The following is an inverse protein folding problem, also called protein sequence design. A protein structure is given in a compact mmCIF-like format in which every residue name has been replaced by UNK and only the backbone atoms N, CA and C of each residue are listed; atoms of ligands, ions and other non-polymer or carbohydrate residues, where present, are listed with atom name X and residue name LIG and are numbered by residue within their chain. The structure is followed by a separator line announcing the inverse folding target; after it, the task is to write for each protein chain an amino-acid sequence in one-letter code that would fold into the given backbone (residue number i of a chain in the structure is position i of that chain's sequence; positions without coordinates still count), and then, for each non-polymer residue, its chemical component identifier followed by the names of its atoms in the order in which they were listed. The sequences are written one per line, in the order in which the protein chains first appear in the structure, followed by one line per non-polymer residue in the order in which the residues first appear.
data_IF_115370845424
#
_entry.id   IF_115370845424
#
_cell.length_a   1.000
_cell.length_b   1.000
_cell.length_c   1.000
_cell.angle_alpha   90.00
_cell.angle_beta   90.00
_cell.angle_gamma   90.00
#
_symmetry.space_group_name_H-M   'P 1'
#
loop_
_entity.id
_entity.type
_entity.pdbx_description
1 polymer ?
#
# COMPACT_ATOMS: atom_id res chain seq x y z
N UNK A 1 11.32 -17.04 18.76
CA UNK A 1 10.31 -16.80 18.93
C UNK A 1 9.43 -15.64 19.48
N UNK A 2 9.31 -15.42 20.28
CA UNK A 2 9.51 -14.17 20.99
C UNK A 2 10.20 -12.75 20.49
N UNK A 3 11.08 -12.90 20.24
CA UNK A 3 11.99 -11.78 19.91
C UNK A 3 11.65 -11.38 18.70
N UNK A 4 11.56 -12.31 17.81
CA UNK A 4 11.17 -12.22 16.19
C UNK A 4 9.57 -11.38 16.27
N UNK A 5 8.80 -12.06 16.70
CA UNK A 5 7.65 -11.39 16.95
C UNK A 5 7.33 -10.33 17.51
N UNK A 6 8.61 -9.59 18.27
CA UNK A 6 8.00 -8.03 19.06
C UNK A 6 9.05 -7.29 17.86
N UNK A 7 10.27 -7.55 17.34
CA UNK A 7 10.74 -7.16 16.14
C UNK A 7 9.75 -6.38 15.27
N UNK A 8 8.78 -7.44 14.96
CA UNK A 8 7.87 -7.20 13.84
C UNK A 8 7.15 -6.51 14.13
N UNK A 9 6.23 -6.70 15.20
CA UNK A 9 5.44 -5.67 15.92
C UNK A 9 5.95 -4.26 16.39
N UNK A 10 7.46 -4.15 16.52
CA UNK A 10 7.85 -2.83 16.56
C UNK A 10 8.24 -2.33 15.28
N UNK A 11 8.40 -2.85 14.38
CA UNK A 11 8.23 -2.13 12.72
C UNK A 11 6.78 -2.30 12.43
N UNK A 12 5.69 -3.00 13.17
CA UNK A 12 4.28 -2.64 12.52
C UNK A 12 3.85 -1.17 13.06
N UNK A 13 4.24 -0.98 14.34
CA UNK A 13 4.25 0.08 14.63
C UNK A 13 4.65 1.61 14.47
N UNK A 14 6.00 1.41 13.89
CA UNK A 14 6.36 2.37 13.45
C UNK A 14 5.96 2.88 11.97
N UNK A 15 5.07 1.64 11.14
CA UNK A 15 5.03 1.64 9.34
C UNK A 15 3.49 2.46 9.55
N UNK A 16 2.55 2.11 10.47
CA UNK A 16 0.99 2.37 10.83
C UNK A 16 1.19 3.35 11.02
N UNK A 17 2.43 4.58 12.09
CA UNK A 17 2.25 5.64 12.66
C UNK A 17 2.40 6.31 10.55
N UNK A 18 2.64 6.19 10.03
CA UNK A 18 3.20 6.72 8.85
C UNK A 18 1.81 6.18 8.19
N UNK A 19 1.61 5.41 7.96
CA UNK A 19 0.44 5.24 6.75
C UNK A 19 -0.78 5.72 7.21
N UNK A 20 -1.07 6.18 8.19
CA UNK A 20 -2.10 6.69 9.31
C UNK A 20 -2.07 8.34 8.63
N UNK A 21 -1.17 8.52 7.62
CA UNK A 21 -1.20 9.93 7.53
C UNK A 21 -1.65 10.34 5.97
N UNK A 22 -1.34 9.20 5.63
CA UNK A 22 -2.27 9.18 3.92
C UNK A 22 -3.29 9.14 3.78
N UNK A 23 -4.18 10.81 3.34
CA UNK A 23 -5.54 10.47 3.73
C UNK A 23 -6.13 9.19 3.38
N UNK A 24 -6.00 8.45 2.24
CA UNK A 24 -7.12 7.96 1.79
C UNK A 24 -6.73 6.37 2.63
N UNK A 25 -5.52 6.38 3.25
CA UNK A 25 -5.68 5.03 3.80
C UNK A 25 -6.32 5.65 5.69
N UNK A 26 -5.71 6.22 5.64
CA UNK A 26 -6.67 6.73 7.05
C UNK A 26 -8.73 6.43 7.07
N UNK A 27 -9.10 7.34 5.77
CA UNK A 27 -10.55 6.93 5.56
C UNK A 27 -10.89 5.72 5.23
N UNK A 28 -10.01 4.37 5.18
CA UNK A 28 -10.44 3.62 4.68
C UNK A 28 -10.39 2.61 6.23
N UNK A 29 -9.12 2.50 6.52
CA UNK A 29 -9.10 1.96 7.62
C UNK A 29 -10.12 2.45 8.75
N UNK A 30 -10.88 3.47 8.99
CA UNK A 30 -12.14 3.76 9.66
C UNK A 30 -12.81 3.91 9.54
N UNK A 31 -13.20 3.71 8.39
CA UNK A 31 -14.66 3.23 7.65
C UNK A 31 -15.50 1.57 8.14
N UNK A 32 -14.20 0.76 8.78
CA UNK A 32 -14.96 -0.58 9.15
C UNK A 32 -16.39 -0.47 9.79
N UNK A 33 -17.37 -1.10 9.23
CA UNK A 33 -19.08 -1.37 9.38
C UNK A 33 -18.60 -2.27 10.72
N UNK A 34 -17.61 -3.49 10.66
CA UNK A 34 -17.44 -4.22 11.64
C UNK A 34 -17.32 -3.64 13.12
N UNK A 35 -16.04 -2.69 13.19
CA UNK A 35 -15.85 -2.20 14.70
C UNK A 35 -15.95 -0.66 14.47
N UNK A 36 -17.19 0.16 14.93
CA UNK A 36 -16.82 1.69 14.66
C UNK A 36 -16.00 2.24 15.45
N UNK A 37 -15.96 1.28 16.72
CA UNK A 37 -14.93 2.00 17.88
C UNK A 37 -13.24 2.00 17.51
N UNK A 38 -13.36 0.90 16.48
CA UNK A 38 -11.59 0.99 16.03
C UNK A 38 -11.04 2.30 15.64
N UNK A 39 -9.94 2.61 15.99
CA UNK A 39 -9.71 3.75 15.11
C UNK A 39 -8.83 3.44 13.90
N UNK A 40 -8.26 4.20 12.62
CA UNK A 40 -7.51 3.64 11.25
C UNK A 40 -6.09 3.21 12.20
N UNK A 41 -5.89 3.63 13.22
CA UNK A 41 -4.36 3.17 13.02
C UNK A 41 -4.32 2.20 13.92
N UNK A 42 -5.07 1.73 14.91
CA UNK A 42 -5.48 0.31 15.62
C UNK A 42 -6.41 -0.81 15.11
N UNK A 43 -7.03 -0.23 13.57
CA UNK A 43 -7.55 -1.49 12.31
C UNK A 43 -5.80 -1.74 11.47
N UNK A 44 -5.26 -0.53 11.44
CA UNK A 44 -4.06 -0.77 10.16
C UNK A 44 -3.11 -2.36 10.94
N UNK A 45 -2.60 -1.85 12.74
CA UNK A 45 -2.19 -2.93 13.52
C UNK A 45 -2.61 -4.28 13.00
N UNK A 46 -3.99 -4.45 13.16
CA UNK A 46 -4.57 -5.49 13.23
C UNK A 46 -4.00 -6.10 12.09
N UNK A 47 -4.40 -5.69 10.68
CA UNK A 47 -4.10 -5.71 9.72
C UNK A 47 -2.73 -6.66 9.62
N UNK A 48 -1.76 -5.89 10.01
CA UNK A 48 -0.27 -6.39 9.64
C UNK A 48 -0.44 -7.45 10.41
N UNK A 49 -0.38 -7.33 11.70
CA UNK A 49 -0.60 -8.30 12.81
C UNK A 49 -0.92 -9.88 12.43
N UNK A 50 -2.41 -10.04 11.73
CA UNK A 50 -2.75 -10.79 10.78
C UNK A 50 -2.15 -11.37 9.86
N UNK A 51 -1.43 -10.27 9.13
CA UNK A 51 -0.53 -11.18 7.81
C UNK A 51 1.10 -11.36 8.15
N UNK A 52 1.09 -11.49 8.93
CA UNK A 52 2.93 -11.70 10.14
C UNK A 52 3.25 -13.01 9.31
N UNK A 53 4.29 -13.42 8.63
CA UNK A 53 4.84 -14.55 8.12
C UNK A 53 5.49 -15.37 9.20
N UNK A 54 5.74 -16.36 10.14
CA UNK A 54 6.31 -16.64 11.14
C UNK A 54 7.48 -18.22 10.22
N UNK A 55 7.48 -18.27 8.85
CA UNK A 55 8.06 -19.19 8.78
C UNK A 55 9.29 -19.37 8.56
N UNK A 56 10.01 -18.16 8.79
CA UNK A 56 11.46 -17.71 9.17
C UNK A 56 11.76 -16.09 9.10
N UNK A 57 12.76 -16.41 9.79
CA UNK A 57 13.43 -15.29 10.61
C UNK A 57 14.04 -14.18 9.54
N UNK A 58 14.43 -13.17 9.27
CA UNK A 58 13.19 -12.02 10.50
C UNK A 58 11.54 -11.96 10.36
N UNK A 59 10.64 -12.15 10.66
CA UNK A 59 9.66 -12.13 10.37
C UNK A 59 9.02 -10.90 9.21
N UNK A 60 8.41 -11.31 8.35
CA UNK A 60 8.03 -10.34 7.74
C UNK A 60 6.45 -10.23 7.07
N UNK A 61 6.05 -9.09 6.59
CA UNK A 61 4.56 -9.24 6.32
C UNK A 61 4.20 -10.41 5.01
N UNK A 62 2.67 -11.18 4.67
CA UNK A 62 2.24 -11.90 3.74
C UNK A 62 2.16 -10.69 3.07
N UNK A 63 2.18 -9.70 2.53
CA UNK A 63 1.89 -8.51 1.60
C UNK A 63 0.47 -8.73 1.40
N UNK A 64 -0.02 -9.38 0.06
CA UNK A 64 -1.18 -9.55 -0.05
C UNK A 64 -2.44 -9.56 0.73
N UNK A 65 -1.98 -10.62 1.90
CA UNK A 65 -3.03 -10.58 3.26
C UNK A 65 -3.20 -9.44 4.07
N UNK A 66 -2.21 -8.21 4.20
CA UNK A 66 -2.31 -7.18 5.13
C UNK A 66 -3.74 -6.63 4.63
N UNK A 67 -4.58 -6.04 5.44
CA UNK A 67 -6.18 -5.63 4.67
C UNK A 67 -5.73 -4.45 5.58
N UNK A 68 -6.05 -3.13 4.58
CA UNK A 68 -5.79 -1.32 4.95
C UNK A 68 -7.40 -1.35 4.87
N UNK A 69 -8.00 -2.18 4.56
CA UNK A 69 -9.55 -1.49 4.48
C UNK A 69 -10.06 -1.39 3.73
N UNK A 70 -11.56 -1.84 3.25
CA UNK A 70 -12.75 -2.45 2.46
C UNK A 70 -12.50 -0.49 0.99
N UNK A 71 -12.87 -0.56 -0.03
CA UNK A 71 -13.04 0.55 -0.82
C UNK A 71 -14.70 0.34 -1.34
N UNK A 72 -15.13 1.76 -2.09
CA UNK A 72 -16.20 1.41 -3.35
C UNK A 72 -16.02 1.68 -4.34
N UNK A 73 -14.84 1.99 -4.72
CA UNK A 73 -14.27 1.87 -6.42
C UNK A 73 -14.08 -0.05 -6.36
N UNK A 74 -14.61 -0.46 -7.82
CA UNK A 74 -14.14 -1.77 -7.74
C UNK A 74 -12.46 -1.56 -8.38
N UNK A 75 -11.54 -3.22 -7.70
CA UNK A 75 -10.41 -3.03 -7.59
C UNK A 75 -9.61 -2.41 -8.64
N UNK A 76 -8.88 -1.67 -9.32
CA UNK A 76 -7.86 -2.19 -10.55
C UNK A 76 -6.48 -3.27 -10.69
N UNK A 77 -6.71 -3.85 -11.85
CA UNK A 77 -5.27 -4.62 -11.72
C UNK A 77 -3.33 -3.81 -12.38
N UNK A 78 -3.48 -4.20 -11.02
CA UNK A 78 -2.27 -3.53 -11.34
C UNK A 78 -0.73 -4.49 -11.54
N UNK A 79 0.09 -4.06 -12.44
CA UNK A 79 1.44 -5.14 -12.12
C UNK A 79 2.61 -3.64 -11.79
N UNK A 80 3.27 -4.23 -11.55
CA UNK A 80 4.81 -4.02 -11.16
C UNK A 80 6.22 -4.48 -11.51
N UNK A 81 6.77 -3.48 -12.43
CA UNK A 81 8.38 -3.87 -12.90
C UNK A 81 8.95 -2.89 -12.12
N UNK A 82 10.64 -3.66 -12.11
CA UNK A 82 11.65 -2.33 -12.03
C UNK A 82 12.79 -2.50 -13.27
N UNK A 83 12.96 -1.18 -13.23
CA UNK A 83 14.02 -0.92 -14.86
C UNK A 83 14.77 0.28 -14.76
N UNK A 84 16.10 0.22 -14.68
CA UNK A 84 17.04 1.05 -14.27
C UNK A 84 17.10 2.10 -13.25
N UNK A 85 16.58 1.60 -12.61
CA UNK A 85 16.17 2.27 -10.75
C UNK A 85 15.39 2.98 -10.48
N UNK A 86 14.30 2.40 -11.47
CA UNK A 86 12.41 3.44 -11.26
C UNK A 86 11.84 2.14 -11.35
N UNK A 87 10.74 1.99 -10.52
CA UNK A 87 9.76 1.41 -10.09
C UNK A 87 8.57 1.83 -11.27
N UNK A 88 8.08 0.91 -11.81
CA UNK A 88 6.70 1.37 -12.84
C UNK A 88 5.75 0.58 -12.22
N UNK A 89 4.44 1.19 -12.25
CA UNK A 89 3.43 0.96 -11.61
C UNK A 89 2.00 0.94 -12.76
N UNK A 90 1.99 -0.26 -13.16
CA UNK A 90 0.96 -0.51 -14.60
C UNK A 90 -0.75 -0.76 -14.18
N UNK A 91 -1.57 -0.06 -14.62
CA UNK A 91 -2.77 -0.86 -14.72
C UNK A 91 -3.73 -0.07 -15.96
N UNK A 92 -4.70 -1.62 -16.21
CA UNK A 92 -5.31 -1.32 -16.83
C UNK A 92 -6.94 -0.18 -17.06
N UNK A 93 -7.00 0.11 -17.91
CA UNK A 93 -7.92 1.53 -18.15
C UNK A 93 -9.12 0.90 -19.09
N UNK A 94 -8.37 0.13 -20.13
CA UNK A 94 -9.80 -0.90 -21.10
C UNK A 94 -11.34 -1.04 -20.50
N UNK A 95 -11.53 -1.61 -18.86
CA UNK A 95 -12.18 -1.90 -18.72
C UNK A 95 -12.66 -1.37 -17.31
N UNK A 96 -13.39 -0.48 -16.55
CA UNK A 96 -13.50 0.48 -15.83
C UNK A 96 -14.22 -0.53 -14.93
N UNK A 97 -13.88 -0.79 -13.77
CA UNK A 97 -14.89 -1.34 -12.84
C UNK A 97 -15.61 -0.50 -11.99
N UNK A 98 -16.53 -1.28 -11.28
CA UNK A 98 -17.74 -0.45 -10.91
C UNK A 98 -16.94 0.83 -9.94
N UNK A 99 -18.06 1.85 -10.38
CA UNK A 99 -17.84 3.42 -10.11
C UNK A 99 -16.87 3.78 -10.00
N UNK A 100 -15.86 3.26 -10.72
CA UNK A 100 -14.45 3.66 -11.31
C UNK A 100 -14.64 5.22 -12.59
N UNK A 101 -13.85 6.01 -12.45
CA UNK A 101 -13.73 6.97 -13.23
C UNK A 101 -12.42 7.48 -14.00
N UNK A 102 -12.25 7.42 -15.28
CA UNK A 102 -10.86 7.77 -15.66
C UNK A 102 -10.22 9.40 -14.86
N UNK A 103 -11.24 10.09 -14.16
CA UNK A 103 -10.14 10.72 -13.39
C UNK A 103 -9.93 10.41 -12.04
N UNK A 104 -10.25 9.64 -11.31
CA UNK A 104 -9.65 8.60 -10.23
C UNK A 104 -8.28 9.09 -10.38
N UNK A 105 -7.69 9.53 -8.92
CA UNK A 105 -6.93 9.63 -8.38
C UNK A 105 -5.83 8.28 -8.07
N UNK A 106 -4.62 8.32 -8.43
CA UNK A 106 -3.60 7.56 -7.84
C UNK A 106 -3.61 7.55 -6.81
N UNK A 107 -3.35 7.11 -5.30
CA UNK A 107 -2.42 7.12 -4.17
C UNK A 107 -1.60 5.79 -4.02
N UNK A 108 -0.10 6.27 -3.76
CA UNK A 108 0.82 5.29 -4.15
C UNK A 108 1.97 5.16 -2.60
N UNK A 109 2.45 4.18 -1.83
CA UNK A 109 2.96 4.51 -1.10
C UNK A 109 4.14 2.96 -1.39
N UNK A 110 5.05 3.46 -1.38
CA UNK A 110 5.98 2.66 -1.48
C UNK A 110 6.76 2.02 0.03
N UNK A 111 7.09 0.70 0.14
CA UNK A 111 7.82 0.13 1.85
C UNK A 111 8.93 -0.27 1.20
N UNK A 112 9.74 -0.14 1.93
CA UNK A 112 10.98 -0.70 2.24
C UNK A 112 10.94 -1.50 3.71
N UNK A 113 10.56 -2.66 3.63
CA UNK A 113 11.02 -3.17 5.21
C UNK A 113 11.85 -3.68 5.47
N UNK A 114 12.95 -3.71 4.66
CA UNK A 114 13.98 -4.44 5.30
C UNK A 114 14.71 -3.39 6.35
N UNK A 115 14.95 -2.49 5.47
CA UNK A 115 15.41 -0.48 5.92
C UNK A 115 14.24 0.27 6.72
N UNK A 116 12.93 -0.36 7.01
CA UNK A 116 12.06 0.44 7.53
C UNK A 116 11.73 1.38 7.07
N UNK A 117 12.04 1.90 5.41
CA UNK A 117 11.91 3.23 4.88
C UNK A 117 10.40 3.17 3.99
N UNK A 118 10.03 4.18 3.91
CA UNK A 118 9.07 4.51 3.19
C UNK A 118 8.99 5.89 1.46
N UNK A 119 8.29 6.03 0.98
CA UNK A 119 8.06 7.26 0.07
C UNK A 119 6.65 7.19 -0.45
N UNK A 120 6.50 7.96 -0.28
CA UNK A 120 5.03 8.37 -0.88
C UNK A 120 4.78 9.12 -1.81
N UNK A 121 4.18 8.74 -3.08
CA UNK A 121 4.37 8.81 -4.15
C UNK A 121 3.12 10.66 -4.07
N UNK A 122 3.93 11.68 -4.77
CA UNK A 122 3.30 13.19 -4.71
C UNK A 122 2.75 13.64 -6.39
N UNK A 123 2.76 12.34 -7.45
CA UNK A 123 2.61 12.71 -8.99
C UNK A 123 0.58 12.69 -8.58
N UNK A 124 -0.05 12.01 -7.89
CA UNK A 124 -1.20 12.24 -8.16
C UNK A 124 -1.73 11.70 -9.48
N UNK A 125 -1.20 10.48 -10.26
CA UNK A 125 -1.63 10.39 -11.19
C UNK A 125 -2.94 9.94 -11.67
N UNK A 126 -3.69 10.41 -12.78
CA UNK A 126 -4.81 9.74 -13.27
C UNK A 126 -5.21 8.65 -13.58
N UNK A 127 -6.17 7.63 -13.36
CA UNK A 127 -6.45 6.02 -14.04
C UNK A 127 -6.40 6.18 -15.54
N UNK A 128 -6.93 7.48 -16.29
CA UNK A 128 -6.28 7.36 -17.71
C UNK A 128 -4.95 7.43 -17.99
N UNK A 129 -4.08 7.34 -17.15
CA UNK A 129 -2.45 7.80 -17.50
C UNK A 129 -1.56 6.49 -17.83
N UNK A 130 -2.68 5.32 -17.19
CA UNK A 130 -2.34 4.11 -16.95
C UNK A 130 -1.01 3.56 -16.42
N UNK A 131 0.07 4.45 -16.35
CA UNK A 131 1.36 4.28 -15.50
C UNK A 131 1.94 5.24 -14.88
N UNK A 132 2.41 5.00 -13.71
CA UNK A 132 3.25 5.87 -13.20
C UNK A 132 5.11 5.03 -12.53
N UNK A 133 6.08 5.83 -13.12
CA UNK A 133 7.44 6.28 -12.67
C UNK A 133 7.65 6.51 -11.45
N UNK A 134 8.02 5.62 -10.36
CA UNK A 134 8.64 5.89 -9.48
C UNK A 134 10.24 5.96 -9.50
N UNK A 135 11.14 6.79 -9.73
CA UNK A 135 12.36 6.72 -9.17
C UNK A 135 12.80 6.47 -7.94
N UNK A 136 13.49 5.28 -7.73
CA UNK A 136 13.73 4.87 -6.42
C UNK A 136 14.80 5.16 -5.29
N UNK A 137 15.79 5.94 -5.82
CA UNK A 137 16.81 6.65 -5.44
C UNK A 137 15.98 8.07 -4.56
N UNK A 138 15.17 8.82 -5.05
CA UNK A 138 14.22 9.92 -4.24
C UNK A 138 13.96 9.56 -3.00
N UNK A 139 13.52 8.01 -2.54
CA UNK A 139 12.94 7.90 -1.56
C UNK A 139 13.31 7.08 -0.62
N UNK A 140 14.82 6.10 -1.40
CA UNK A 140 15.43 4.83 -0.87
C UNK A 140 16.92 5.04 -0.67
N UNK A 141 17.53 4.41 0.13
CA UNK A 141 18.97 4.37 0.50
C UNK A 141 19.18 3.20 -0.26
N UNK A 142 18.63 2.00 -0.37
CA UNK A 142 18.76 0.86 -0.93
C UNK A 142 18.10 0.90 -1.80
N UNK A 143 18.38 0.61 -3.27
CA UNK A 143 17.25 0.26 -4.16
C UNK A 143 17.12 -1.22 -4.80
N UNK A 144 18.17 -2.07 -4.48
CA UNK A 144 17.67 -3.08 -4.92
C UNK A 144 16.99 -4.03 -3.63
N UNK A 145 16.45 -3.99 -2.78
CA UNK A 145 15.77 -4.22 -1.58
C UNK A 145 14.08 -4.51 -2.27
N UNK A 146 13.50 -5.40 -2.23
CA UNK A 146 12.27 -5.68 -2.34
C UNK A 146 11.61 -4.78 -1.86
N UNK A 147 10.48 -3.75 -2.77
CA UNK A 147 9.86 -2.28 -2.23
C UNK A 147 7.89 -2.94 -2.21
N UNK A 148 7.31 -3.10 -1.05
CA UNK A 148 6.09 -3.05 -1.03
C UNK A 148 5.20 -2.14 -1.08
N UNK A 149 4.35 -1.86 -2.36
CA UNK A 149 3.44 -1.09 -3.02
C UNK A 149 2.42 -1.55 -2.28
N UNK A 150 2.01 -0.33 -1.71
CA UNK A 150 0.52 0.04 -1.72
C UNK A 150 -0.24 0.70 -2.49
N UNK A 151 -1.03 0.75 -3.72
CA UNK A 151 -1.59 1.44 -4.19
C UNK A 151 -3.34 1.14 -4.60
N UNK A 152 -3.82 2.30 -4.84
CA UNK A 152 -5.46 2.42 -5.38
C UNK A 152 -5.79 3.51 -5.25
N UNK A 153 -6.98 4.14 -5.90
CA UNK A 153 -7.53 5.08 -6.50
C UNK A 153 -8.63 5.52 -5.40
N UNK A 154 -8.30 6.70 -5.39
CA UNK A 154 -9.18 7.62 -4.53
C UNK A 154 -9.97 8.41 -5.66
N UNK A 155 -11.28 8.92 -5.23
CA UNK A 155 -12.37 9.62 -6.76
C UNK A 155 -11.93 11.21 -6.57
N UNK A 156 -11.89 12.13 -7.46
CA UNK A 156 -11.80 13.62 -7.48
C UNK A 156 -12.15 14.07 -6.03
N UNK A 157 -13.47 13.99 -5.66
CA UNK A 157 -14.02 14.70 -4.61
C UNK A 157 -13.76 13.75 -3.10
N UNK A 158 -12.60 12.91 -3.09
CA UNK A 158 -12.00 11.87 -2.05
C UNK A 158 -12.81 11.01 -1.25
N UNK A 159 -14.13 11.02 -2.16
CA UNK A 159 -15.03 10.70 -1.15
C UNK A 159 -15.08 8.89 -1.12
N UNK A 160 -14.55 8.37 -2.00
CA UNK A 160 -14.29 6.92 -2.38
C UNK A 160 -13.05 6.56 -2.96
N UNK A 161 -12.49 5.51 -2.23
CA UNK A 161 -11.55 4.75 -3.46
C UNK A 161 -11.89 2.84 -3.58
N UNK A 162 -11.06 3.04 -4.24
CA UNK A 162 -10.61 1.51 -4.67
C UNK A 162 -10.27 0.35 -3.74
N UNK A 163 -10.60 -0.72 -3.52
CA UNK A 163 -10.75 -1.57 -2.63
C UNK A 163 -9.09 -2.44 -3.24
N UNK A 164 -8.45 -2.42 -2.56
CA UNK A 164 -6.73 -3.11 -3.29
C UNK A 164 -6.00 -3.22 -2.36
N UNK A 165 -5.25 -4.66 -2.49
CA UNK A 165 -4.36 -5.67 -1.91
C UNK A 165 -2.99 -5.07 -1.81
N UNK A 166 -1.85 -4.72 -0.82
CA UNK A 166 -0.69 -4.46 -0.86
C UNK A 166 0.17 -5.60 -1.91
N UNK A 167 1.20 -4.87 -3.09
CA UNK A 167 1.83 -6.11 -3.73
C UNK A 167 3.40 -5.35 -3.09
N UNK A 168 3.99 -6.82 -3.61
CA UNK A 168 5.82 -7.00 -3.35
C UNK A 168 6.22 -6.97 -5.12
N UNK A 169 6.91 -5.75 -5.19
CA UNK A 169 7.43 -5.70 -6.40
C UNK A 169 8.71 -6.87 -6.68
N UNK A 170 8.72 -7.51 -7.92
CA UNK A 170 9.56 -8.32 -7.96
C UNK A 170 10.95 -7.24 -8.71
N UNK A 171 12.08 -7.77 -7.86
CA UNK A 171 13.37 -7.30 -8.37
C UNK A 171 13.85 -8.52 -9.51
N UNK A 172 13.98 -7.70 -10.78
CA UNK A 172 14.93 -8.71 -11.84
C UNK A 172 15.76 -8.30 -11.67
#
# INVERSE_FOLDING_TARGET
GQVNHRDYFTKVVQLCKILKRVEGVAKRSSRTGRNPKMSAYSYLIKGFMNAEDRTSAPYKPIWQNVDIGPGDIGPATFTTHIDSGSLYLDWNYTNLPINASANDILECVLIDWENLEWYIDPSAMKRYQVSNEIVLSDGFTNVNTPKAVIAFFISPDKTKWSAEFPLLSNIQ
#
